data_IF_075275380225
#
_entry.id   IF_075275380225
#
_cell.length_a   1.000
_cell.length_b   1.000
_cell.length_c   1.000
_cell.angle_alpha   90.00
_cell.angle_beta   90.00
_cell.angle_gamma   90.00
#
_symmetry.space_group_name_H-M   'P 1'
#
loop_
_entity.id
_entity.type
_entity.pdbx_description
1 polymer ?
#
# COMPACT_ATOMS: atom_id res chain seq x y z
N UNK A 1 -15.02 -20.30 -10.83
CA UNK A 1 -14.09 -19.54 -11.11
C UNK A 1 -14.66 -18.33 -10.21
N UNK A 2 -15.52 -18.60 -9.22
CA UNK A 2 -16.28 -17.51 -8.44
C UNK A 2 -15.58 -17.49 -7.26
N UNK A 3 -14.86 -18.49 -6.60
CA UNK A 3 -14.50 -18.34 -5.22
C UNK A 3 -13.51 -17.99 -5.09
N UNK A 4 -12.09 -18.32 -6.19
CA UNK A 4 -10.90 -17.56 -6.00
C UNK A 4 -10.84 -15.94 -6.31
N UNK A 5 -11.84 -15.22 -6.80
CA UNK A 5 -12.21 -14.34 -7.32
C UNK A 5 -12.40 -13.26 -6.17
N UNK A 6 -13.84 -13.98 -5.66
CA UNK A 6 -13.87 -13.00 -4.40
C UNK A 6 -12.97 -13.21 -3.08
N UNK A 7 -12.16 -14.26 -2.95
CA UNK A 7 -11.29 -14.14 -1.83
C UNK A 7 -9.81 -13.23 -2.02
N UNK A 8 -9.77 -13.70 -3.27
CA UNK A 8 -9.12 -12.29 -4.02
C UNK A 8 -9.27 -11.10 -3.81
N UNK A 9 -10.91 -10.42 -3.54
CA UNK A 9 -10.93 -8.93 -3.83
C UNK A 9 -11.56 -8.83 -2.18
N UNK A 10 -12.04 -9.83 -1.57
CA UNK A 10 -11.98 -9.79 0.38
C UNK A 10 -10.75 -9.52 0.65
N UNK A 11 -9.56 -10.35 0.55
CA UNK A 11 -8.47 -9.98 0.84
C UNK A 11 -7.73 -9.27 0.45
N UNK A 12 -7.93 -8.47 -1.24
CA UNK A 12 -7.63 -6.68 -1.09
C UNK A 12 -8.43 -5.88 -0.64
N UNK A 13 -9.44 -5.86 -0.03
CA UNK A 13 -10.26 -5.03 0.69
C UNK A 13 -9.24 -4.92 2.18
N UNK A 14 -9.03 -6.25 2.63
CA UNK A 14 -8.34 -6.24 4.13
C UNK A 14 -6.68 -6.00 4.10
N UNK A 15 -6.21 -5.10 3.54
CA UNK A 15 -4.63 -5.33 3.24
C UNK A 15 -3.82 -5.42 4.63
N UNK A 16 -4.54 -5.38 5.65
CA UNK A 16 -3.89 -6.13 6.60
C UNK A 16 -4.04 -7.68 6.88
N UNK A 17 -4.17 -8.41 5.71
CA UNK A 17 -4.26 -9.41 6.08
C UNK A 17 -3.18 -9.92 5.13
N UNK A 18 -3.16 -9.70 3.56
CA UNK A 18 -1.71 -9.87 3.38
C UNK A 18 -0.29 -10.02 3.92
N UNK A 19 -0.69 -9.06 4.59
CA UNK A 19 1.03 -8.37 5.73
C UNK A 19 0.99 -9.32 6.51
N UNK A 20 -0.08 -9.91 7.57
CA UNK A 20 -0.33 -10.74 8.90
C UNK A 20 -0.18 -12.51 7.89
N UNK A 21 -0.47 -12.64 6.73
CA UNK A 21 -0.11 -13.74 5.86
C UNK A 21 1.14 -13.90 5.78
N UNK A 22 1.88 -12.81 5.22
CA UNK A 22 3.32 -12.96 4.89
C UNK A 22 4.39 -12.60 5.98
N UNK A 23 3.67 -12.33 6.78
CA UNK A 23 4.38 -12.60 8.48
C UNK A 23 4.89 -13.74 8.88
N UNK A 24 3.54 -14.31 9.09
CA UNK A 24 3.56 -15.36 9.25
C UNK A 24 3.97 -16.74 8.60
N UNK A 25 4.21 -16.70 7.61
CA UNK A 25 4.64 -17.77 6.54
C UNK A 25 6.11 -17.30 6.80
N UNK A 26 6.57 -16.13 6.80
CA UNK A 26 7.51 -16.29 6.41
C UNK A 26 8.53 -16.04 7.92
N UNK A 27 7.75 -15.89 8.58
CA UNK A 27 7.95 -16.64 10.42
C UNK A 27 8.17 -18.13 10.42
N UNK A 28 7.54 -19.17 10.06
CA UNK A 28 6.94 -20.64 9.65
C UNK A 28 8.22 -20.87 8.79
N UNK A 29 9.10 -20.23 7.87
CA UNK A 29 10.06 -20.68 7.51
C UNK A 29 11.64 -20.85 7.86
N UNK A 30 11.44 -19.78 9.60
CA UNK A 30 12.60 -19.33 10.18
C UNK A 30 13.64 -18.05 9.63
N UNK A 31 13.14 -17.68 8.02
CA UNK A 31 14.02 -16.63 7.41
C UNK A 31 14.03 -15.43 8.44
N UNK A 32 15.41 -15.15 8.17
CA UNK A 32 15.73 -13.47 8.97
C UNK A 32 14.46 -12.52 8.89
N UNK A 33 13.86 -12.37 10.49
CA UNK A 33 12.50 -11.66 10.67
C UNK A 33 12.50 -10.51 9.97
N UNK A 34 13.36 -9.38 9.73
CA UNK A 34 14.16 -8.52 8.96
C UNK A 34 13.73 -8.42 7.27
N UNK A 35 14.19 -9.95 6.62
CA UNK A 35 13.85 -9.79 5.29
C UNK A 35 12.19 -10.15 5.16
N UNK A 36 12.08 -11.09 6.04
CA UNK A 36 10.29 -11.62 5.87
C UNK A 36 9.40 -10.30 6.13
N UNK A 37 9.27 -9.26 7.00
CA UNK A 37 9.14 -8.16 7.00
C UNK A 37 8.83 -7.09 5.65
N UNK A 38 10.13 -7.20 5.40
CA UNK A 38 10.70 -6.49 4.15
C UNK A 38 9.52 -6.95 2.96
N UNK A 39 9.60 -8.40 2.85
CA UNK A 39 8.69 -8.87 1.72
C UNK A 39 7.35 -8.59 1.77
N UNK A 40 7.38 -8.96 3.25
CA UNK A 40 5.53 -8.46 3.64
C UNK A 40 5.37 -7.08 3.25
N UNK A 41 6.07 -6.26 3.67
CA UNK A 41 5.48 -4.80 3.67
C UNK A 41 5.47 -4.60 1.96
N UNK A 42 6.49 -5.46 1.05
CA UNK A 42 6.55 -5.05 -0.29
C UNK A 42 5.28 -5.42 -0.99
N UNK A 43 4.59 -6.84 -1.02
CA UNK A 43 3.72 -7.00 -1.46
C UNK A 43 2.48 -6.54 -0.62
N UNK A 44 2.53 -6.33 0.82
CA UNK A 44 1.21 -5.45 1.00
C UNK A 44 0.96 -4.17 0.03
N UNK A 45 2.14 -3.46 0.16
CA UNK A 45 2.16 -2.01 -0.49
C UNK A 45 1.33 -2.15 -1.90
N UNK A 46 1.51 -3.03 -2.81
CA UNK A 46 0.48 -3.41 -3.82
C UNK A 46 -0.86 -3.68 -3.58
N UNK A 47 -0.83 -4.51 -2.63
CA UNK A 47 -2.62 -4.22 -2.35
C UNK A 47 -3.47 -3.05 -1.84
N UNK A 48 -2.73 -2.64 -0.80
CA UNK A 48 -2.86 -1.21 -0.50
C UNK A 48 -3.15 -0.08 -1.45
N UNK A 49 -2.20 -0.20 -2.73
CA UNK A 49 -2.50 0.75 -3.84
C UNK A 49 -3.79 0.37 -4.35
N UNK A 50 -3.97 -1.03 -4.44
CA UNK A 50 -5.10 -1.16 -5.51
C UNK A 50 -6.69 -0.88 -4.37
N UNK A 51 -6.53 -1.05 -2.96
CA UNK A 51 -7.37 -0.67 -2.17
C UNK A 51 -7.53 0.73 -1.92
N UNK A 52 -6.81 1.35 -1.71
CA UNK A 52 -7.13 2.36 -1.68
C UNK A 52 -7.45 3.90 -2.96
N UNK A 53 -7.02 3.12 -4.17
CA UNK A 53 -7.45 3.20 -5.68
C UNK A 53 -8.94 3.12 -5.66
N UNK A 54 -9.69 1.89 -5.14
CA UNK A 54 -11.04 1.65 -5.03
C UNK A 54 -11.78 2.06 -3.72
N UNK A 55 -11.14 2.34 -2.92
CA UNK A 55 -11.98 3.38 -1.90
C UNK A 55 -12.15 4.50 -2.17
N UNK A 56 -10.89 5.18 -2.88
CA UNK A 56 -11.16 6.53 -3.22
C UNK A 56 -12.03 6.75 -4.23
N UNK A 57 -12.28 5.74 -5.37
CA UNK A 57 -12.96 5.84 -6.56
C UNK A 57 -14.66 5.26 -6.09
N UNK A 58 -15.12 4.66 -5.33
CA UNK A 58 -16.36 4.32 -4.66
C UNK A 58 -16.29 5.52 -3.84
N UNK A 59 -15.82 6.46 -2.99
CA UNK A 59 -15.72 7.44 -2.58
C UNK A 59 -16.07 8.70 -3.16
N UNK A 60 -15.53 8.89 -3.72
CA UNK A 60 -15.57 10.24 -4.78
C UNK A 60 -16.61 9.83 -6.09
N UNK A 61 -16.50 9.02 -6.46
CA UNK A 61 -17.04 8.30 -7.75
C UNK A 61 -16.71 8.85 -8.94
N UNK A 62 -15.26 8.97 -8.46
CA UNK A 62 -13.89 8.95 -9.96
C UNK A 62 -13.53 7.68 -10.19
N UNK A 63 -12.61 7.71 -11.73
CA UNK A 63 -11.72 6.75 -12.21
C UNK A 63 -10.12 7.37 -11.24
N UNK A 64 -10.21 8.28 -10.24
CA UNK A 64 -8.59 8.79 -10.57
C UNK A 64 -7.78 8.81 -9.60
N UNK A 65 -8.10 7.55 -8.63
CA UNK A 65 -8.06 7.26 -7.27
C UNK A 65 -6.08 6.65 -7.61
N UNK A 66 -6.36 5.67 -8.78
CA UNK A 66 -4.85 4.76 -9.21
C UNK A 66 -3.87 6.36 -9.42
N UNK A 67 -4.65 6.82 -10.69
CA UNK A 67 -3.98 8.24 -10.89
C UNK A 67 -3.04 9.02 -9.52
N UNK A 68 -3.65 9.12 -8.57
CA UNK A 68 -3.38 9.77 -7.37
C UNK A 68 -2.56 9.53 -6.86
N UNK A 69 -2.56 8.44 -6.39
CA UNK A 69 -1.15 7.44 -5.64
C UNK A 69 -0.34 7.13 -6.58
N UNK A 70 -0.73 7.02 -8.35
CA UNK A 70 0.93 6.83 -8.81
C UNK A 70 1.61 7.99 -8.81
N UNK A 71 1.10 9.47 -8.73
CA UNK A 71 1.85 10.46 -8.70
C UNK A 71 2.63 10.89 -7.18
N UNK A 72 1.87 10.36 -6.23
CA UNK A 72 1.84 10.29 -4.76
C UNK A 72 3.25 9.18 -4.50
N UNK A 73 3.24 7.99 -5.46
CA UNK A 73 4.95 7.50 -5.52
C UNK A 73 5.83 8.06 -6.87
N UNK A 74 5.25 8.58 -7.42
CA UNK A 74 6.70 9.47 -8.05
C UNK A 74 7.01 10.89 -7.72
N UNK A 75 6.30 11.65 -6.43
CA UNK A 75 6.84 12.59 -6.02
C UNK A 75 7.22 12.42 -5.09
N UNK A 76 6.82 11.35 -4.43
CA UNK A 76 8.57 10.77 -3.80
C UNK A 76 9.18 10.11 -3.51
N UNK A 77 9.33 8.89 -4.92
CA UNK A 77 10.57 8.95 -5.69
C UNK A 77 11.87 9.75 -5.75
N UNK A 78 10.93 11.12 -6.72
CA UNK A 78 11.69 12.88 -7.34
C UNK A 78 12.69 13.54 -5.93
N UNK A 79 11.56 13.36 -4.89
CA UNK A 79 11.76 14.06 -3.55
C UNK A 79 13.03 13.14 -3.03
N UNK A 80 12.79 11.42 -2.55
CA UNK A 80 14.21 11.03 -2.16
C UNK A 80 15.35 10.88 -3.20
N UNK A 81 15.05 10.68 -4.35
CA UNK A 81 15.77 10.86 -5.35
C UNK A 81 17.14 11.82 -5.17
N UNK A 82 16.10 13.02 -5.35
CA UNK A 82 16.82 14.47 -4.90
C UNK A 82 18.09 14.91 -3.77
N UNK A 83 16.99 14.13 -2.80
CA UNK A 83 17.38 14.36 -1.29
C UNK A 83 18.74 13.12 -1.31
N UNK A 84 18.78 11.81 -1.95
CA UNK A 84 19.98 11.39 -1.79
C UNK A 84 21.32 11.73 -2.76
N UNK A 85 21.10 12.49 -3.72
CA UNK A 85 21.96 13.13 -5.16
C UNK A 85 22.62 14.58 -4.38
N UNK A 86 21.91 14.92 -3.52
CA UNK A 86 22.24 16.10 -2.87
C UNK A 86 23.27 15.89 -1.57
N UNK A 87 22.97 14.25 -0.38
CA UNK A 87 23.46 14.16 0.41
C UNK A 87 24.59 12.97 0.19
N UNK A 88 25.10 12.12 -1.09
CA UNK A 88 25.94 11.12 -1.47
C UNK A 88 26.34 11.35 -2.50
N UNK A 89 25.98 12.08 -3.33
CA UNK A 89 27.23 12.70 -5.03
C UNK A 89 26.65 11.50 -5.67
N UNK A 90 25.93 10.24 -5.31
CA UNK A 90 25.48 9.20 -6.07
C UNK A 90 24.16 8.47 -5.81
N UNK A 91 23.37 8.38 -6.85
CA UNK A 91 21.76 7.97 -6.78
C UNK A 91 21.74 6.19 -6.73
N UNK A 92 21.81 5.68 -5.42
CA UNK A 92 21.49 4.09 -5.48
C UNK A 92 19.95 3.48 -5.75
N UNK A 93 19.89 3.57 -6.90
CA UNK A 93 18.63 2.94 -7.59
C UNK A 93 17.71 2.05 -6.47
N UNK A 94 18.76 0.70 -6.23
CA UNK A 94 17.79 -0.11 -4.76
C UNK A 94 17.71 0.69 -3.94
N UNK A 95 18.49 1.63 -3.40
CA UNK A 95 18.39 2.27 -2.10
C UNK A 95 17.09 2.88 -2.04
N UNK A 96 16.54 3.79 -2.94
CA UNK A 96 15.74 5.00 -3.24
C UNK A 96 14.50 4.01 -3.70
N UNK A 97 14.63 2.79 -4.80
CA UNK A 97 13.25 2.34 -4.48
C UNK A 97 12.87 1.46 -3.22
N UNK A 98 13.67 0.95 -2.40
CA UNK A 98 13.19 0.52 -0.96
C UNK A 98 12.95 1.92 -0.26
N UNK A 99 13.19 2.71 -0.33
CA UNK A 99 13.14 4.05 0.34
C UNK A 99 11.72 4.48 0.14
N UNK A 100 11.69 4.32 -1.24
CA UNK A 100 10.54 5.01 -1.98
C UNK A 100 9.66 3.76 -0.85
N UNK A 101 9.38 2.90 -1.59
CA UNK A 101 8.75 1.43 -1.12
C UNK A 101 8.03 1.58 0.10
N UNK A 102 9.34 2.12 1.32
CA UNK A 102 8.34 1.79 2.45
C UNK A 102 7.73 3.25 2.73
N UNK A 103 8.08 4.08 1.79
CA UNK A 103 7.26 5.43 2.37
C UNK A 103 5.77 5.18 2.13
N UNK A 104 5.41 4.38 0.78
CA UNK A 104 4.32 4.47 -0.35
C UNK A 104 3.31 3.29 0.92
N UNK A 105 4.22 2.85 1.31
CA UNK A 105 3.58 1.28 2.19
C UNK A 105 2.89 2.44 3.16
N UNK A 106 3.56 3.71 4.42
CA UNK A 106 2.74 3.91 5.31
C UNK A 106 2.30 5.17 4.96
N UNK A 107 2.12 5.70 3.92
CA UNK A 107 1.42 6.98 3.40
C UNK A 107 -0.10 5.85 3.09
N UNK A 108 -0.07 5.26 1.84
CA UNK A 108 -1.29 4.07 1.57
C UNK A 108 -1.84 3.83 3.19
N UNK A 109 -1.21 3.29 3.96
CA UNK A 109 -1.68 2.34 4.89
C UNK A 109 -2.57 3.79 5.66
N UNK A 110 -1.82 4.72 5.80
CA UNK A 110 -2.83 5.89 6.58
C UNK A 110 -3.96 6.85 6.07
N UNK A 111 -3.93 6.73 4.21
CA UNK A 111 -4.97 6.98 3.56
C UNK A 111 -5.89 5.92 3.17
N UNK A 112 -5.64 4.62 3.39
CA UNK A 112 -6.61 3.37 3.77
C UNK A 112 -7.11 3.63 5.34
N UNK A 113 -6.92 3.44 6.12
CA UNK A 113 -7.86 4.11 7.32
C UNK A 113 -8.72 4.85 7.39
N UNK A 114 -7.63 6.18 7.14
CA UNK A 114 -8.53 7.05 6.63
C UNK A 114 -10.03 7.05 5.66
N UNK A 115 -10.09 6.82 4.63
CA UNK A 115 -10.46 6.56 3.72
C UNK A 115 -11.51 5.34 4.07
N UNK A 116 -11.37 4.10 4.87
CA UNK A 116 -12.31 3.50 5.64
C UNK A 116 -12.95 3.48 6.45
N UNK A 117 -12.86 4.63 7.67
CA UNK A 117 -13.71 5.44 8.18
C UNK A 117 -14.19 6.42 7.81
N UNK A 118 -14.15 6.79 6.80
CA UNK A 118 -15.05 7.87 6.18
C UNK A 118 -16.03 7.20 5.15
N UNK A 119 -15.78 6.27 4.56
CA UNK A 119 -16.52 5.20 4.20
C UNK A 119 -17.41 4.49 4.98
N UNK A 120 -17.33 4.39 6.25
CA UNK A 120 -18.06 3.64 7.29
C UNK A 120 -18.98 4.55 7.61
N UNK A 121 -18.49 5.86 7.85
CA UNK A 121 -19.29 7.37 8.45
C UNK A 121 -20.16 7.22 7.07
N UNK A 122 -19.86 7.25 5.91
CA UNK A 122 -21.02 7.40 5.24
C UNK A 122 -21.68 6.24 4.64
N UNK A 123 -21.44 5.09 5.22
CA UNK A 123 -22.32 4.05 5.20
C UNK A 123 -23.51 4.03 6.20
N UNK A 124 -23.09 4.10 6.96
CA UNK A 124 -23.95 4.27 8.46
C UNK A 124 -24.82 5.51 8.04
N UNK A 125 -24.29 6.67 7.59
CA UNK A 125 -25.53 7.59 7.16
C UNK A 125 -26.36 7.61 6.78
N UNK A 126 -25.97 6.42 5.37
CA UNK A 126 -26.93 6.57 4.15
C UNK A 126 -27.93 5.19 4.86
N UNK A 127 -27.28 4.33 5.47
CA UNK A 127 -28.70 2.72 5.99
C UNK A 127 -29.40 4.09 7.50
N UNK A 128 -29.37 4.94 8.30
CA UNK A 128 -30.01 5.48 8.87
C UNK A 128 -31.11 6.58 7.64
#
# INVERSE_FOLDING_TARGET
MGFLLNSFVTLSVIPVVPFMIVYFIGTGLKKEQKKTVLLAMDVTTLFLFLSVSALFNNLFNSGFGFYLILIIVLISAGLIGSAQSRVKGTVDGKRLLRAVWRLSFFFLGTFYLLFMLIGLIQYISQAM
#
